data_IF_709411118832
#
_entry.id   IF_709411118832
#
_cell.length_a   1.000
_cell.length_b   1.000
_cell.length_c   1.000
_cell.angle_alpha   90.00
_cell.angle_beta   90.00
_cell.angle_gamma   90.00
#
_symmetry.space_group_name_H-M   'P 1'
#
loop_
_entity.id
_entity.type
_entity.pdbx_description
1 polymer ?
#
# COMPACT_ATOMS: atom_id res chain seq x y z
N UNK A 1 19.03 -9.42 10.94
CA UNK A 1 18.75 -8.87 10.52
C UNK A 1 18.11 -8.56 9.62
N UNK A 2 18.47 -8.22 8.70
CA UNK A 2 17.98 -7.53 7.64
C UNK A 2 16.76 -7.57 7.84
N UNK A 3 16.04 -8.44 7.80
CA UNK A 3 14.24 -8.88 7.83
C UNK A 3 13.84 -7.41 8.46
N UNK A 4 14.61 -6.85 9.24
CA UNK A 4 13.85 -6.10 10.29
C UNK A 4 13.56 -4.70 9.38
N UNK A 5 13.77 -4.61 8.55
CA UNK A 5 13.87 -3.15 7.75
C UNK A 5 12.93 -3.15 6.79
N UNK A 6 12.07 -4.09 6.72
CA UNK A 6 11.02 -4.01 5.37
C UNK A 6 9.52 -4.20 6.05
N UNK A 7 8.77 -3.93 5.20
CA UNK A 7 7.50 -3.58 5.71
C UNK A 7 6.03 -4.54 5.05
N UNK A 8 4.87 -4.85 5.04
CA UNK A 8 3.84 -5.59 4.44
C UNK A 8 3.24 -4.87 4.30
N UNK A 9 1.96 -4.72 3.20
CA UNK A 9 1.09 -3.95 2.39
C UNK A 9 0.20 -4.76 2.40
N UNK A 10 -1.48 -4.99 3.06
CA UNK A 10 -2.18 -5.62 2.81
C UNK A 10 -3.56 -4.98 2.28
N UNK A 11 -4.23 -5.07 1.41
CA UNK A 11 -5.39 -4.30 1.39
C UNK A 11 -6.54 -5.32 0.64
N UNK A 12 -7.37 -5.22 1.01
CA UNK A 12 -8.94 -6.72 1.08
C UNK A 12 -9.96 -5.68 0.44
N UNK A 13 -10.43 -5.92 -0.25
CA UNK A 13 -11.32 -5.25 -1.08
C UNK A 13 -12.64 -5.40 -0.57
N UNK A 14 -13.17 -4.06 0.43
CA UNK A 14 -14.45 -4.02 0.87
C UNK A 14 -15.75 -3.58 -0.63
N UNK A 15 -15.72 -3.09 -0.76
CA UNK A 15 -16.54 -3.25 -2.20
C UNK A 15 -16.21 -1.87 -3.17
N UNK A 16 -17.18 -2.37 -4.20
CA UNK A 16 -16.47 -1.39 -5.37
C UNK A 16 -17.99 -1.06 -6.12
N UNK A 17 -17.78 -0.11 -6.89
CA UNK A 17 -18.68 0.46 -8.05
C UNK A 17 -18.46 0.77 -9.36
N UNK A 18 -19.14 1.57 -10.21
CA UNK A 18 -18.79 1.90 -11.40
C UNK A 18 -17.63 3.09 -10.98
N UNK A 19 -17.61 3.84 -9.71
CA UNK A 19 -17.13 4.66 -10.03
C UNK A 19 -15.48 4.53 -8.60
N UNK A 20 -15.83 3.68 -8.03
CA UNK A 20 -14.80 3.46 -7.23
C UNK A 20 -15.09 1.95 -6.49
N UNK A 21 -13.14 1.93 -5.76
CA UNK A 21 -13.34 0.85 -5.01
C UNK A 21 -13.10 1.17 -3.74
N UNK A 22 -13.43 0.36 -2.67
CA UNK A 22 -12.86 0.73 -1.48
C UNK A 22 -11.85 -0.75 -0.97
N UNK A 23 -11.01 -0.56 -0.21
CA UNK A 23 -10.16 -1.08 0.12
C UNK A 23 -10.01 -1.06 1.74
N UNK A 24 -9.88 -1.92 3.01
CA UNK A 24 -8.75 -1.98 3.59
C UNK A 24 -7.53 -1.99 3.93
N UNK A 25 -6.79 -1.30 3.95
CA UNK A 25 -5.53 -1.48 3.72
C UNK A 25 -4.64 -1.98 5.46
N UNK A 26 -3.88 -2.24 5.59
CA UNK A 26 -2.97 -2.41 6.41
C UNK A 26 -1.78 -2.98 6.47
N UNK A 27 -0.53 -1.71 7.35
CA UNK A 27 0.24 -1.91 6.66
C UNK A 27 1.22 -1.92 8.23
N UNK A 28 2.41 -3.03 7.54
CA UNK A 28 2.68 -3.91 9.37
C UNK A 28 4.59 -3.80 8.93
N UNK A 29 5.24 -3.35 9.89
CA UNK A 29 7.09 -3.19 10.14
C UNK A 29 7.24 -4.24 11.20
N UNK A 30 8.65 -4.06 11.61
CA UNK A 30 8.68 -4.62 12.93
C UNK A 30 8.76 -3.77 13.92
N UNK A 31 8.33 -2.30 13.63
CA UNK A 31 8.45 -1.35 14.58
C UNK A 31 6.72 -0.74 15.13
N UNK A 32 6.07 -1.51 13.82
CA UNK A 32 4.30 -1.28 14.47
C UNK A 32 3.26 -1.68 13.66
N UNK A 33 2.05 -1.39 13.71
CA UNK A 33 1.03 -1.79 12.59
C UNK A 33 0.26 -0.83 12.39
N UNK A 34 -0.09 -0.39 11.19
CA UNK A 34 -1.46 0.85 10.95
C UNK A 34 -2.30 0.56 9.63
N UNK A 35 -3.32 0.93 9.93
CA UNK A 35 -4.93 0.50 9.15
C UNK A 35 -5.65 1.54 8.90
N UNK A 36 -6.11 1.63 7.72
CA UNK A 36 -7.25 2.59 7.34
C UNK A 36 -8.00 2.08 5.92
N UNK A 37 -8.54 2.94 5.57
CA UNK A 37 -9.75 2.39 4.52
C UNK A 37 -9.25 3.34 3.61
N UNK A 38 -9.03 2.90 1.98
CA UNK A 38 -8.59 3.55 1.20
C UNK A 38 -9.79 3.52 0.15
N UNK A 39 -9.72 4.37 -1.05
CA UNK A 39 -11.04 4.41 -1.75
C UNK A 39 -10.18 5.43 -3.49
N UNK A 40 -10.17 4.30 -4.33
CA UNK A 40 -9.56 4.29 -5.73
C UNK A 40 -10.78 4.78 -6.69
N UNK A 41 -10.38 5.80 -7.29
CA UNK A 41 -10.94 6.11 -8.09
C UNK A 41 -10.97 5.86 -9.82
N UNK A 42 -12.17 5.26 -10.09
CA UNK A 42 -12.00 4.14 -11.34
C UNK A 42 -11.54 4.81 -12.59
N UNK A 43 -12.08 5.82 -12.41
CA UNK A 43 -11.93 6.80 -13.69
C UNK A 43 -10.66 7.71 -13.69
N UNK A 44 -9.71 7.89 -12.62
CA UNK A 44 -8.55 8.75 -12.56
C UNK A 44 -7.35 7.75 -11.80
N UNK A 45 -7.43 6.70 -11.06
CA UNK A 45 -6.99 5.97 -10.63
C UNK A 45 -5.96 6.72 -9.02
N UNK A 46 -7.02 7.63 -9.06
CA UNK A 46 -6.30 8.32 -7.37
C UNK A 46 -6.90 7.68 -6.45
N UNK A 47 -6.24 7.64 -5.01
CA UNK A 47 -6.21 7.12 -4.24
C UNK A 47 -6.51 7.81 -3.50
N UNK A 48 -7.25 7.83 -2.23
CA UNK A 48 -7.29 8.62 -1.26
C UNK A 48 -7.90 7.52 -0.04
N UNK A 49 -7.30 7.96 1.49
CA UNK A 49 -7.37 7.43 2.65
C UNK A 49 -8.08 8.64 3.91
N UNK A 50 -8.53 7.34 4.81
CA UNK A 50 -8.67 8.47 5.97
C UNK A 50 -7.56 8.44 7.03
N UNK A 51 -7.66 8.60 8.06
CA UNK A 51 -6.53 8.68 8.99
C UNK A 51 -6.25 7.34 9.08
N UNK A 52 -5.14 7.11 9.23
CA UNK A 52 -4.23 6.04 10.15
C UNK A 52 -4.31 6.07 11.46
N UNK A 53 -4.93 4.77 11.98
CA UNK A 53 -4.73 3.93 13.20
C UNK A 53 -3.67 2.98 13.45
N UNK A 54 -3.19 2.88 14.16
CA UNK A 54 -2.11 2.07 14.83
C UNK A 54 -1.18 2.57 16.03
N UNK A 55 0.38 2.39 15.43
CA UNK A 55 1.37 2.89 16.43
C UNK A 55 1.94 4.37 16.02
N UNK A 56 0.86 5.65 16.00
CA UNK A 56 1.84 6.46 15.57
C UNK A 56 1.94 6.78 13.74
N UNK A 57 2.39 7.81 13.25
CA UNK A 57 2.17 7.75 12.09
C UNK A 57 3.02 6.50 11.14
N UNK A 58 2.69 6.08 9.99
CA UNK A 58 2.89 4.57 9.31
C UNK A 58 4.43 5.48 8.48
N UNK A 59 5.42 4.94 8.08
CA UNK A 59 6.46 5.08 7.11
C UNK A 59 6.01 5.65 6.39
N UNK A 60 6.63 6.63 5.43
CA UNK A 60 5.86 7.63 4.66
C UNK A 60 6.53 6.58 3.34
N UNK A 61 7.61 6.02 2.92
CA UNK A 61 7.95 5.22 2.09
C UNK A 61 7.39 3.54 2.15
N UNK A 62 6.67 3.49 2.91
CA UNK A 62 5.34 2.53 3.08
C UNK A 62 4.20 3.00 2.35
N UNK A 63 3.82 3.76 2.78
CA UNK A 63 2.65 4.39 2.76
C UNK A 63 2.53 4.61 0.87
N UNK A 64 3.87 5.45 0.47
CA UNK A 64 4.16 5.80 -0.22
C UNK A 64 4.06 4.34 -1.35
N UNK A 65 4.36 3.10 -1.34
CA UNK A 65 4.60 1.99 -2.09
C UNK A 65 3.00 1.45 -1.39
N UNK A 66 1.99 1.67 -0.74
CA UNK A 66 0.83 0.82 -0.78
C UNK A 66 0.19 2.05 -1.80
N UNK A 67 0.56 3.58 -1.99
CA UNK A 67 -0.71 3.97 -3.35
C UNK A 67 0.05 3.88 -4.79
N UNK A 68 1.22 3.18 -4.77
CA UNK A 68 1.97 2.62 -6.43
C UNK A 68 0.74 1.39 -6.36
N UNK A 69 1.56 0.33 -5.35
CA UNK A 69 0.49 -0.31 -5.37
C UNK A 69 -0.88 -0.65 -5.84
N UNK A 70 -1.70 -0.15 -5.26
CA UNK A 70 -3.25 0.53 -5.83
C UNK A 70 -3.61 0.49 -6.71
N UNK A 71 -2.45 1.84 -7.35
CA UNK A 71 -2.79 2.62 -8.79
C UNK A 71 -2.06 1.54 -10.13
N UNK A 72 -1.54 0.17 -9.35
CA UNK A 72 -0.73 -0.82 -10.77
C UNK A 72 -1.84 -1.47 -10.36
N UNK A 73 -2.37 -1.71 -9.48
CA UNK A 73 -4.10 -2.72 -9.52
C UNK A 73 -5.51 -1.65 -10.44
N UNK A 74 -5.60 -0.42 -9.97
CA UNK A 74 -6.34 0.38 -11.20
C UNK A 74 -5.70 0.34 -12.57
N UNK A 75 -4.54 0.10 -12.63
CA UNK A 75 -3.94 -0.11 -14.31
C UNK A 75 -4.62 -1.60 -15.04
N UNK A 76 -4.50 -2.36 -13.51
CA UNK A 76 -4.74 -3.71 -14.55
C UNK A 76 -5.80 -4.22 -14.11
N UNK A 77 -6.99 -3.76 -13.54
CA UNK A 77 -8.27 -4.40 -13.63
C UNK A 77 -8.54 -4.88 -14.68
N UNK A 78 -8.78 -3.97 -15.90
CA UNK A 78 -9.37 -4.17 -17.15
C UNK A 78 -10.49 -4.96 -16.95
N UNK A 79 -10.37 -6.00 -17.58
CA UNK A 79 -11.82 -7.02 -17.50
C UNK A 79 -11.97 -8.04 -16.15
N UNK A 80 -10.60 -8.24 -15.53
CA UNK A 80 -10.78 -9.00 -14.08
C UNK A 80 -11.15 -8.14 -13.23
N UNK A 81 -11.37 -7.08 -13.60
CA UNK A 81 -11.71 -5.98 -12.08
C UNK A 81 -10.84 -5.91 -10.99
N UNK A 82 -11.23 -5.42 -9.92
CA UNK A 82 -10.01 -5.25 -8.59
C UNK A 82 -9.84 -6.82 -8.13
N UNK A 83 -8.65 -6.50 -7.47
CA UNK A 83 -8.38 -7.65 -7.06
C UNK A 83 -9.20 -8.10 -5.94
N UNK A 84 -9.07 -9.13 -4.82
CA UNK A 84 -9.90 -9.25 -3.92
C UNK A 84 -9.12 -8.94 -2.60
N UNK A 85 -8.15 -9.53 -2.59
CA UNK A 85 -6.59 -9.40 -1.97
C UNK A 85 -5.19 -8.93 -2.61
N UNK A 86 -4.87 -7.56 -1.92
CA UNK A 86 -3.28 -7.70 -2.44
C UNK A 86 -2.60 -7.63 -1.33
N UNK A 87 -1.13 -8.51 -1.36
CA UNK A 87 -0.32 -8.54 -0.44
C UNK A 87 0.88 -8.34 -0.90
N UNK A 88 1.88 -7.01 -0.53
CA UNK A 88 2.87 -7.05 -0.86
C UNK A 88 4.13 -6.65 0.38
N UNK A 89 5.21 -7.21 -0.08
CA UNK A 89 6.59 -7.19 0.96
C UNK A 89 7.67 -6.20 0.10
N UNK A 90 7.87 -5.00 0.71
CA UNK A 90 9.44 -4.47 0.03
C UNK A 90 9.78 -4.07 1.38
N UNK A 91 11.46 -4.33 1.04
CA UNK A 91 12.72 -3.80 2.15
C UNK A 91 12.34 -2.30 2.08
N UNK A 92 12.82 -1.81 2.93
CA UNK A 92 12.89 -0.10 3.72
C UNK A 92 14.03 0.21 2.68
N UNK A 93 13.71 1.33 1.89
CA UNK A 93 14.57 1.98 0.56
C UNK A 93 16.00 2.42 1.40
N UNK A 94 15.74 2.55 2.20
CA UNK A 94 17.36 3.35 3.02
C UNK A 94 18.05 2.24 3.09
N UNK A 95 17.61 0.71 3.32
CA UNK A 95 18.65 0.53 3.16
C UNK A 95 19.47 -0.09 2.15
N UNK A 96 19.48 0.83 0.71
CA UNK A 96 20.35 0.85 0.14
C UNK A 96 20.96 1.78 -0.25
N UNK A 97 21.40 2.67 0.31
CA UNK A 97 21.69 3.62 -0.01
C UNK A 97 22.72 3.84 -0.33
N UNK A 98 22.93 3.40 0.00
CA UNK A 98 23.99 3.33 -0.39
C UNK A 98 23.84 3.01 -1.06
N UNK A 99 23.62 3.31 -0.89
CA UNK A 99 24.02 2.51 -1.89
C UNK A 99 24.42 2.54 -1.96
N UNK A 100 24.71 3.23 -2.25
CA UNK A 100 24.71 3.02 -3.04
C UNK A 100 25.48 3.01 -3.20
N UNK A 101 25.57 3.22 -3.26
CA UNK A 101 25.33 3.33 -4.00
C UNK A 101 25.61 3.28 -4.50
N UNK A 102 25.94 2.90 -4.86
CA UNK A 102 25.74 2.46 -5.48
C UNK A 102 26.47 2.56 -5.87
N UNK A 103 26.54 2.53 -5.71
CA UNK A 103 26.05 2.19 -6.04
C UNK A 103 26.00 2.28 -6.46
#
# INVERSE_FOLDING_TARGET
MLTDSGGRFTARLLDEDAERARFALELSTAEGLWSTEAVVSSAAGEVTWQAWTGSGEPPAWLVHYARSALRSAWRAQGEEGWPRRLTRWRGAPEGRRSGEGSN
#
